data_IF_635137149994
#
_entry.id   IF_635137149994
#
_cell.length_a   1.000
_cell.length_b   1.000
_cell.length_c   1.000
_cell.angle_alpha   90.00
_cell.angle_beta   90.00
_cell.angle_gamma   90.00
#
_symmetry.space_group_name_H-M   'P 1'
#
loop_
_entity.id
_entity.type
_entity.pdbx_description
1 polymer ?
#
# COMPACT_ATOMS: atom_id res chain seq x y z
N UNK A 1 -37.35 46.40 -17.30
CA UNK A 1 -37.67 45.73 -16.87
C UNK A 1 -36.86 44.75 -17.67
N UNK A 2 -36.73 44.61 -19.02
CA UNK A 2 -35.81 43.86 -20.04
C UNK A 2 -34.47 44.34 -20.25
N UNK A 3 -33.70 45.64 -19.39
CA UNK A 3 -32.01 45.81 -19.62
C UNK A 3 -31.57 44.68 -18.19
N UNK A 4 -32.15 44.56 -17.34
CA UNK A 4 -32.07 43.43 -15.75
C UNK A 4 -31.91 42.57 -16.37
N UNK A 5 -33.07 41.93 -17.05
CA UNK A 5 -32.71 40.37 -17.79
C UNK A 5 -31.97 39.82 -18.32
N UNK A 6 -31.47 41.09 -19.67
CA UNK A 6 -30.28 41.10 -20.12
C UNK A 6 -29.40 40.42 -19.69
N UNK A 7 -28.78 41.85 -18.71
CA UNK A 7 -27.54 42.05 -17.46
C UNK A 7 -27.14 40.59 -16.53
N UNK A 8 -28.32 39.93 -16.49
CA UNK A 8 -28.21 38.66 -15.56
C UNK A 8 -27.98 37.68 -16.70
N UNK A 9 -28.63 36.94 -17.55
CA UNK A 9 -28.08 36.65 -18.75
C UNK A 9 -27.03 36.71 -19.07
N UNK A 10 -26.14 37.99 -19.00
CA UNK A 10 -24.93 38.13 -19.47
C UNK A 10 -23.60 37.11 -18.35
N UNK A 11 -24.24 38.06 -17.27
CA UNK A 11 -23.42 37.72 -15.94
C UNK A 11 -23.51 35.91 -15.49
N UNK A 12 -24.42 35.07 -15.92
CA UNK A 12 -24.69 33.88 -16.12
C UNK A 12 -24.11 33.15 -17.29
N UNK A 13 -24.20 33.37 -18.51
CA UNK A 13 -23.20 33.04 -19.53
C UNK A 13 -21.53 33.46 -19.07
N UNK A 14 -21.04 34.34 -18.39
CA UNK A 14 -19.59 34.55 -18.33
C UNK A 14 -19.54 33.38 -16.93
N UNK A 15 -20.38 33.52 -16.18
CA UNK A 15 -19.89 32.19 -15.17
C UNK A 15 -19.69 30.89 -15.86
N UNK A 16 -20.45 30.44 -16.66
CA UNK A 16 -20.99 29.28 -17.35
C UNK A 16 -19.60 28.93 -18.05
N UNK A 17 -18.89 29.95 -19.10
CA UNK A 17 -17.67 30.23 -19.64
C UNK A 17 -16.81 29.92 -18.90
N UNK A 18 -16.46 30.46 -17.44
CA UNK A 18 -15.67 30.54 -16.53
C UNK A 18 -15.26 29.12 -16.17
N UNK A 19 -16.19 28.69 -15.42
CA UNK A 19 -16.90 27.19 -14.92
C UNK A 19 -16.18 26.37 -16.12
N UNK A 20 -16.79 26.18 -17.38
CA UNK A 20 -16.52 25.48 -18.64
C UNK A 20 -14.21 25.45 -18.91
N UNK A 21 -13.96 26.75 -18.49
CA UNK A 21 -12.70 27.19 -19.12
C UNK A 21 -11.67 26.46 -17.70
N UNK A 22 -11.82 26.35 -16.50
CA UNK A 22 -11.52 25.81 -15.21
C UNK A 22 -11.62 24.59 -15.41
N UNK A 23 -12.40 23.94 -15.93
CA UNK A 23 -13.10 22.27 -16.04
C UNK A 23 -11.97 21.78 -17.08
N UNK A 24 -11.86 23.10 -18.49
CA UNK A 24 -10.97 22.35 -19.58
C UNK A 24 -9.56 22.33 -18.89
N UNK A 25 -8.86 23.33 -18.03
CA UNK A 25 -7.63 23.65 -17.86
C UNK A 25 -7.28 22.25 -16.70
N UNK A 26 -8.36 21.92 -16.07
CA UNK A 26 -8.23 20.91 -15.07
C UNK A 26 -7.96 19.26 -16.11
N UNK A 27 -8.54 19.52 -17.03
CA UNK A 27 -8.61 17.94 -17.62
C UNK A 27 -7.45 17.90 -18.56
N UNK A 28 -7.14 18.99 -18.78
CA UNK A 28 -5.78 19.17 -19.54
C UNK A 28 -4.69 18.98 -18.82
N UNK A 29 -4.28 19.55 -17.41
CA UNK A 29 -3.52 19.01 -16.65
C UNK A 29 -3.39 18.05 -16.13
N UNK A 30 -4.55 17.42 -16.06
CA UNK A 30 -4.72 15.70 -15.48
C UNK A 30 -4.58 14.94 -17.08
N UNK A 31 -4.84 15.38 -18.11
CA UNK A 31 -3.96 14.49 -19.41
C UNK A 31 -2.41 14.42 -19.36
N UNK A 32 -1.62 15.75 -18.84
CA UNK A 32 -0.76 16.06 -19.17
C UNK A 32 0.11 14.97 -17.98
N UNK A 33 -0.47 15.23 -16.72
CA UNK A 33 0.00 14.13 -15.43
C UNK A 33 0.10 12.77 -15.94
N UNK A 34 -0.87 12.78 -16.65
CA UNK A 34 -1.45 11.05 -16.86
C UNK A 34 -0.30 10.76 -18.25
N UNK A 35 0.07 11.55 -18.91
CA UNK A 35 1.22 11.19 -20.17
C UNK A 35 2.35 10.52 -19.18
N UNK A 36 2.80 12.17 -18.54
CA UNK A 36 3.95 12.05 -17.96
C UNK A 36 4.38 10.93 -16.61
N UNK A 37 3.66 10.35 -16.63
CA UNK A 37 2.97 9.17 -15.73
C UNK A 37 3.66 8.07 -16.30
N UNK A 38 2.67 7.53 -17.53
CA UNK A 38 2.51 6.82 -18.50
C UNK A 38 4.45 6.84 -19.14
N UNK A 39 4.65 7.83 -19.49
CA UNK A 39 6.13 7.88 -20.20
C UNK A 39 6.85 7.35 -19.32
N UNK A 40 6.76 8.45 -17.72
CA UNK A 40 7.95 7.55 -16.80
C UNK A 40 7.92 5.98 -16.14
N UNK A 41 6.52 5.15 -16.55
CA UNK A 41 6.82 4.25 -16.08
C UNK A 41 7.23 3.37 -17.08
N UNK A 42 7.04 3.46 -18.87
CA UNK A 42 7.71 2.61 -19.78
C UNK A 42 9.41 2.97 -19.42
N UNK A 43 9.93 4.17 -18.98
CA UNK A 43 11.34 4.20 -18.99
C UNK A 43 12.10 3.10 -17.89
N UNK A 44 11.10 3.56 -16.31
CA UNK A 44 11.65 2.65 -15.43
C UNK A 44 11.53 1.00 -15.60
N UNK A 45 9.78 0.71 -16.44
CA UNK A 45 10.05 -0.90 -16.13
C UNK A 45 11.23 -1.33 -17.23
N UNK A 46 11.53 -0.52 -18.68
CA UNK A 46 12.99 -1.09 -19.23
C UNK A 46 14.20 -1.04 -18.28
N UNK A 47 14.90 0.11 -17.66
CA UNK A 47 15.47 0.18 -16.96
C UNK A 47 15.89 -0.37 -15.48
N UNK A 48 14.67 -0.98 -14.96
CA UNK A 48 14.67 -2.00 -13.84
C UNK A 48 14.70 -3.58 -14.68
N UNK A 49 14.27 -3.90 -15.66
CA UNK A 49 14.66 -4.64 -16.60
C UNK A 49 16.60 -5.15 -17.00
N UNK A 50 16.93 -3.84 -17.61
CA UNK A 50 18.45 -3.93 -17.68
C UNK A 50 19.28 -3.99 -16.45
N UNK A 51 19.20 -3.87 -15.47
CA UNK A 51 19.31 -3.59 -14.44
C UNK A 51 19.75 -5.21 -13.56
N UNK A 52 20.61 -5.94 -13.58
CA UNK A 52 20.21 -7.06 -12.81
C UNK A 52 20.43 -6.54 -11.42
N UNK A 53 19.50 -7.51 -10.32
CA UNK A 53 19.55 -6.47 -8.96
C UNK A 53 21.04 -6.83 -8.79
N UNK A 54 21.23 -6.71 -7.31
CA UNK A 54 22.10 -6.63 -6.43
C UNK A 54 21.94 -7.40 -5.91
N UNK A 55 22.76 -8.27 -5.38
CA UNK A 55 21.78 -9.67 -4.68
C UNK A 55 21.16 -9.21 -3.16
N UNK A 56 19.94 -9.81 -3.22
CA UNK A 56 18.85 -9.36 -2.40
C UNK A 56 19.17 -9.92 -1.14
N UNK A 57 18.79 -9.37 0.29
CA UNK A 57 19.94 -9.42 1.45
C UNK A 57 18.30 -10.97 1.35
N UNK A 58 19.03 -11.98 1.69
CA UNK A 58 18.20 -13.01 2.28
C UNK A 58 17.43 -13.31 3.40
N UNK A 59 16.13 -12.93 3.41
CA UNK A 59 15.32 -12.96 4.59
C UNK A 59 15.19 -14.61 5.04
N UNK A 60 15.23 -14.10 6.62
CA UNK A 60 15.65 -15.11 7.49
C UNK A 60 14.26 -16.95 7.58
N UNK A 61 13.58 -16.48 6.37
CA UNK A 61 12.86 -17.54 5.87
C UNK A 61 11.79 -16.76 4.84
N UNK A 62 11.01 -17.95 4.74
CA UNK A 62 9.66 -17.47 3.65
C UNK A 62 8.52 -17.40 4.66
N UNK A 63 7.57 -15.94 3.42
CA UNK A 63 6.46 -15.89 4.12
C UNK A 63 5.52 -17.22 4.50
N UNK A 64 4.86 -17.05 5.83
CA UNK A 64 4.31 -17.92 6.56
C UNK A 64 2.88 -18.33 5.34
N UNK A 65 2.39 -19.81 5.20
CA UNK A 65 1.48 -19.94 4.71
C UNK A 65 0.21 -19.66 5.16
N UNK A 66 0.28 -19.01 6.54
CA UNK A 66 -0.99 -18.64 7.03
C UNK A 66 -0.87 -17.53 7.67
N UNK A 67 -1.86 -16.66 8.63
CA UNK A 67 -1.54 -15.94 9.15
C UNK A 67 -1.20 -16.83 10.72
N UNK A 68 -0.68 -16.03 11.96
CA UNK A 68 -0.04 -16.59 13.36
C UNK A 68 -0.87 -15.83 14.09
N UNK A 69 -0.75 -16.55 15.87
CA UNK A 69 -1.52 -15.60 16.80
C UNK A 69 -0.01 -15.61 17.55
N UNK A 70 1.10 -14.35 17.49
CA UNK A 70 2.18 -14.10 17.98
C UNK A 70 2.15 -13.63 19.77
N UNK A 71 2.84 -15.00 20.35
CA UNK A 71 2.46 -14.72 22.19
C UNK A 71 3.31 -13.42 22.11
N UNK A 72 2.49 -12.38 23.38
CA UNK A 72 3.27 -11.09 23.75
C UNK A 72 4.09 -11.88 24.01
N UNK A 73 4.45 -12.97 25.21
CA UNK A 73 5.46 -13.17 25.82
C UNK A 73 7.32 -13.69 25.27
N UNK A 74 7.13 -13.60 23.62
CA UNK A 74 8.08 -14.28 22.93
C UNK A 74 8.29 -13.27 21.82
N UNK A 75 7.66 -11.64 22.04
CA UNK A 75 7.99 -10.76 21.47
C UNK A 75 8.81 -9.48 22.23
N UNK A 76 10.07 -9.25 21.53
CA UNK A 76 10.91 -8.12 22.21
C UNK A 76 10.53 -6.43 21.63
N UNK A 77 9.53 -6.08 22.49
CA UNK A 77 9.39 -4.79 22.15
C UNK A 77 10.30 -3.69 23.10
N UNK A 78 11.20 -3.94 23.44
CA UNK A 78 12.07 -3.20 24.32
C UNK A 78 12.78 -2.43 23.83
N UNK A 79 13.07 -2.56 22.15
CA UNK A 79 13.89 -1.81 21.41
C UNK A 79 12.99 -1.03 20.34
N UNK A 80 14.16 -0.35 19.94
CA UNK A 80 13.48 0.15 18.69
C UNK A 80 13.02 -0.90 17.32
N UNK A 81 13.61 -1.80 17.06
CA UNK A 81 13.00 -2.66 15.98
C UNK A 81 12.71 -3.70 16.83
N UNK A 82 11.31 -4.37 16.72
CA UNK A 82 10.83 -5.35 17.98
C UNK A 82 11.15 -6.91 16.50
N UNK A 83 11.57 -7.90 17.73
CA UNK A 83 11.85 -9.04 17.23
C UNK A 83 10.47 -10.39 18.03
N UNK A 84 10.75 -11.11 17.62
CA UNK A 84 9.58 -12.41 17.69
C UNK A 84 11.04 -13.11 18.15
N UNK A 85 10.86 -14.10 19.59
CA UNK A 85 11.80 -15.50 19.37
C UNK A 85 11.14 -16.13 20.46
N UNK A 86 10.86 -17.76 19.76
CA UNK A 86 10.43 -18.66 20.21
C UNK A 86 11.18 -19.62 19.59
N UNK A 87 12.30 -20.20 20.72
CA UNK A 87 13.76 -21.05 20.68
C UNK A 87 13.27 -22.96 20.35
N UNK A 88 12.03 -22.88 20.50
CA UNK A 88 11.23 -23.70 20.00
C UNK A 88 10.17 -23.88 18.40
N UNK A 89 10.08 -22.56 18.21
CA UNK A 89 9.18 -22.25 17.00
C UNK A 89 9.69 -22.52 15.67
N UNK A 90 9.41 -22.42 14.86
CA UNK A 90 9.72 -22.81 13.11
C UNK A 90 9.33 -21.08 12.24
N UNK A 91 9.42 -20.49 13.28
CA UNK A 91 8.67 -19.26 13.32
C UNK A 91 10.29 -18.09 12.99
N UNK A 92 10.49 -17.23 12.42
CA UNK A 92 11.13 -16.38 12.91
C UNK A 92 10.31 -14.80 12.15
N UNK A 93 11.72 -13.79 12.39
CA UNK A 93 10.77 -12.54 12.18
C UNK A 93 12.14 -11.31 11.12
N UNK A 94 11.51 -10.73 10.25
CA UNK A 94 12.36 -9.47 8.93
C UNK A 94 11.37 -8.12 10.06
N UNK A 95 12.41 -7.33 10.31
CA UNK A 95 12.53 -5.80 10.35
C UNK A 95 12.40 -5.11 8.65
N UNK A 96 10.95 -4.36 8.48
CA UNK A 96 10.97 -3.76 7.09
C UNK A 96 10.31 -2.13 7.83
N UNK A 97 10.20 -1.32 6.78
CA UNK A 97 9.72 -0.21 6.95
C UNK A 97 8.25 -0.12 5.72
N UNK A 98 7.55 0.60 5.43
CA UNK A 98 6.77 1.50 4.36
C UNK A 98 6.58 2.64 4.26
N UNK A 99 6.79 2.97 2.96
CA UNK A 99 6.83 3.96 2.85
C UNK A 99 6.00 4.41 0.96
N UNK A 100 5.81 5.74 1.28
CA UNK A 100 5.07 6.34 -0.43
C UNK A 100 5.71 7.86 -0.49
N UNK A 101 4.63 8.44 -1.27
CA UNK A 101 5.14 9.75 -1.38
C UNK A 101 5.62 11.13 0.01
N UNK A 102 5.13 10.38 0.46
CA UNK A 102 5.45 11.36 1.97
C UNK A 102 6.68 11.27 2.68
N UNK A 103 7.26 10.03 2.48
CA UNK A 103 8.92 9.75 3.03
C UNK A 103 9.78 10.72 2.20
N UNK A 104 9.25 11.12 1.35
CA UNK A 104 10.10 11.53 -0.05
C UNK A 104 11.55 11.15 -0.65
N UNK A 105 12.57 11.36 -0.21
CA UNK A 105 13.82 11.17 -1.01
C UNK A 105 13.87 9.99 0.58
N UNK A 106 14.32 8.54 0.01
CA UNK A 106 14.72 7.86 0.84
C UNK A 106 16.38 7.21 0.34
N UNK A 107 17.36 7.44 1.82
CA UNK A 107 18.13 6.56 1.26
C UNK A 107 18.45 5.09 1.67
N UNK A 108 18.29 4.16 0.70
CA UNK A 108 18.27 2.93 0.90
C UNK A 108 18.80 1.97 1.51
N UNK A 109 20.23 2.41 1.09
CA UNK A 109 21.56 1.99 1.64
C UNK A 109 21.79 2.40 3.03
N UNK A 110 21.48 3.48 3.71
CA UNK A 110 21.46 3.67 4.94
C UNK A 110 20.36 2.91 5.85
N UNK A 111 18.82 3.08 4.94
CA UNK A 111 17.84 2.01 5.53
C UNK A 111 18.59 0.93 5.83
N UNK A 112 19.35 -0.35 4.92
CA UNK A 112 19.84 -1.32 4.79
C UNK A 112 21.03 -1.56 6.03
N UNK A 113 21.40 -0.58 6.22
CA UNK A 113 22.99 -0.55 7.04
C UNK A 113 21.89 -0.46 8.42
N UNK A 114 20.64 0.52 8.80
CA UNK A 114 20.12 0.40 10.17
C UNK A 114 19.63 -0.62 10.53
N UNK A 115 19.38 -1.98 9.58
CA UNK A 115 19.06 -3.22 9.98
C UNK A 115 17.76 -3.35 9.40
N UNK A 116 17.09 -2.97 8.71
CA UNK A 116 15.77 -2.73 7.70
C UNK A 116 16.50 -3.93 6.85
N UNK A 117 15.70 -4.81 6.75
CA UNK A 117 15.63 -6.10 5.43
C UNK A 117 14.32 -6.32 4.48
N UNK A 118 13.66 -5.83 4.96
CA UNK A 118 12.07 -5.41 3.82
C UNK A 118 11.62 -3.59 3.71
N UNK A 119 10.84 -3.87 2.18
CA UNK A 119 10.58 -2.58 2.21
C UNK A 119 8.94 -2.74 1.74
N UNK A 120 7.94 -2.17 2.10
CA UNK A 120 6.45 -2.23 1.49
C UNK A 120 6.46 -0.79 0.69
N UNK A 121 6.03 -0.76 -0.21
CA UNK A 121 5.90 0.33 -1.35
C UNK A 121 4.85 0.82 -1.36
N UNK A 122 4.09 2.28 -1.66
CA UNK A 122 3.04 2.45 -2.06
C UNK A 122 3.27 2.85 -3.41
N UNK A 123 2.13 1.77 -4.67
CA UNK A 123 2.46 1.43 -5.73
C UNK A 123 1.54 3.12 -6.45
N UNK A 124 0.14 2.82 -5.45
CA UNK A 124 -0.27 3.96 -5.92
C UNK A 124 -1.52 4.19 -5.44
N UNK A 125 -2.85 4.94 -5.29
CA UNK A 125 -4.17 5.18 -4.49
C UNK A 125 -5.31 5.34 -5.23
N UNK A 126 -6.67 5.35 -4.84
CA UNK A 126 -7.74 5.67 -5.27
C UNK A 126 -8.13 7.19 -4.24
N UNK A 127 -8.54 8.25 -5.28
CA UNK A 127 -8.79 9.11 -4.25
C UNK A 127 -9.80 8.83 -3.94
N UNK A 128 -10.11 9.54 -2.81
CA UNK A 128 -11.15 9.56 -1.84
C UNK A 128 -12.04 10.06 -2.51
N UNK A 129 -12.16 10.78 -2.75
CA UNK A 129 -14.06 11.58 -3.26
C UNK A 129 -14.28 10.78 -4.89
N UNK A 130 -13.23 10.76 -5.92
CA UNK A 130 -13.28 10.91 -7.07
C UNK A 130 -13.14 9.01 -7.79
N UNK A 131 -12.85 8.37 -6.98
CA UNK A 131 -12.18 7.25 -6.87
C UNK A 131 -11.06 6.81 -8.32
N UNK A 132 -10.55 8.17 -8.61
CA UNK A 132 -9.45 8.07 -9.72
C UNK A 132 -8.56 7.19 -8.93
N UNK A 133 -7.80 6.57 -9.75
CA UNK A 133 -6.71 5.62 -9.35
C UNK A 133 -5.23 6.72 -10.33
N UNK A 134 -4.54 6.48 -9.29
CA UNK A 134 -3.27 7.82 -9.73
C UNK A 134 -1.87 6.61 -8.99
N UNK A 135 -1.24 6.13 -10.09
CA UNK A 135 0.98 5.76 -9.61
C UNK A 135 0.98 6.89 -8.42
N UNK A 136 1.62 6.15 -7.60
CA UNK A 136 2.35 6.96 -6.46
C UNK A 136 3.67 7.40 -7.00
N UNK A 137 4.13 9.23 -7.29
CA UNK A 137 4.92 9.57 -8.05
C UNK A 137 6.45 9.18 -8.04
N UNK A 138 6.44 8.61 -6.59
CA UNK A 138 7.69 8.32 -6.10
C UNK A 138 7.86 6.79 -6.11
N UNK A 139 7.05 6.30 -6.62
CA UNK A 139 6.55 4.60 -6.78
C UNK A 139 8.05 3.62 -7.18
N UNK A 140 8.42 4.47 -9.08
CA UNK A 140 9.14 3.85 -9.43
C UNK A 140 10.56 3.84 -8.82
N UNK A 141 10.73 5.08 -8.30
CA UNK A 141 12.26 5.57 -8.22
C UNK A 141 12.68 4.63 -6.63
N UNK A 142 12.02 5.00 -5.71
CA UNK A 142 11.48 3.89 -4.56
C UNK A 142 11.66 2.86 -4.54
N UNK A 143 11.35 1.73 -5.54
CA UNK A 143 11.01 0.77 -6.12
C UNK A 143 12.59 0.31 -6.52
N UNK A 144 13.29 1.31 -7.91
CA UNK A 144 14.82 1.08 -7.68
C UNK A 144 15.91 0.85 -6.94
N UNK A 145 15.62 1.83 -6.63
CA UNK A 145 16.81 2.80 -5.32
C UNK A 145 16.76 1.62 -4.09
N UNK A 146 15.22 0.62 -3.45
CA UNK A 146 15.14 -0.25 -2.41
C UNK A 146 16.10 -1.50 -3.31
N UNK A 147 15.76 -2.04 -4.64
CA UNK A 147 15.94 -3.11 -4.86
C UNK A 147 17.57 -3.02 -5.37
N UNK A 148 18.49 -1.94 -5.79
CA UNK A 148 19.41 -1.49 -6.20
C UNK A 148 20.39 -1.66 -4.47
N UNK A 149 19.85 -1.49 -3.89
CA UNK A 149 20.34 -1.37 -1.98
C UNK A 149 20.26 -2.55 -1.50
N UNK A 150 19.71 -3.94 -2.63
CA UNK A 150 19.13 -5.19 -2.05
C UNK A 150 17.98 -5.63 -0.90
N UNK A 151 17.43 -4.76 -0.95
CA UNK A 151 15.92 -4.48 0.00
C UNK A 151 14.81 -5.42 -0.40
N UNK A 152 14.28 -6.89 -0.22
CA UNK A 152 13.73 -7.53 -0.81
C UNK A 152 12.11 -6.56 -0.87
N UNK A 153 11.35 -6.42 -1.68
CA UNK A 153 9.99 -5.43 -2.07
C UNK A 153 8.59 -5.95 -2.02
N UNK A 154 7.87 -5.47 -1.30
CA UNK A 154 6.34 -5.61 -1.41
C UNK A 154 5.89 -4.44 -2.42
N UNK A 155 4.66 -4.48 -2.41
CA UNK A 155 3.90 -3.04 -2.74
C UNK A 155 2.65 -3.29 -2.28
N UNK A 156 1.76 -1.87 -1.72
CA UNK A 156 0.56 -1.49 -1.46
C UNK A 156 0.08 -0.78 -2.41
N UNK A 157 -1.58 -0.97 -2.66
CA UNK A 157 -1.92 0.05 -3.07
C UNK A 157 -3.22 0.98 -2.29
N UNK A 158 -3.41 2.22 -2.37
CA UNK A 158 -4.82 2.31 -1.32
C UNK A 158 -5.56 2.57 -2.06
N UNK A 159 -6.75 1.45 -1.57
CA UNK A 159 -7.90 1.49 -2.42
C UNK A 159 -9.14 2.24 -1.52
N UNK A 160 -10.23 3.28 -2.39
CA UNK A 160 -11.07 3.42 -2.15
C UNK A 160 -12.26 2.67 -3.11
N UNK A 161 -12.16 1.58 -3.24
CA UNK A 161 -13.09 0.60 -4.03
C UNK A 161 -14.51 0.76 -3.43
N UNK A 162 -15.61 1.12 -4.02
CA UNK A 162 -16.85 1.08 -2.97
C UNK A 162 -17.78 -0.17 -3.69
N UNK A 163 -17.72 -0.97 -4.34
CA UNK A 163 -18.08 -2.17 -4.64
C UNK A 163 -16.90 -3.33 -5.60
N UNK A 164 -16.84 -4.73 -5.86
CA UNK A 164 -16.44 -5.52 -6.11
C UNK A 164 -15.51 -5.73 -7.46
N UNK A 165 -16.43 -4.78 -8.12
CA UNK A 165 -15.72 -4.32 -9.75
C UNK A 165 -14.55 -3.02 -9.77
N UNK A 166 -14.58 -2.53 -9.08
CA UNK A 166 -13.96 -1.35 -8.91
C UNK A 166 -12.41 -1.63 -8.00
N UNK A 167 -12.54 -2.65 -7.01
CA UNK A 167 -11.41 -3.33 -6.53
C UNK A 167 -10.71 -4.78 -7.26
N UNK A 168 -11.37 -5.22 -8.45
CA UNK A 168 -10.84 -5.55 -9.46
C UNK A 168 -10.47 -4.75 -10.64
N UNK A 169 -10.71 -3.81 -10.77
CA UNK A 169 -10.19 -2.38 -11.64
C UNK A 169 -8.72 -2.25 -11.02
N UNK A 170 -8.78 -2.22 -9.58
CA UNK A 170 -7.90 -1.90 -8.84
C UNK A 170 -6.72 -2.44 -8.78
N UNK A 171 -6.81 -4.22 -8.61
CA UNK A 171 -5.59 -5.07 -8.89
C UNK A 171 -5.10 -4.75 -10.51
N UNK A 172 -6.24 -4.98 -11.52
CA UNK A 172 -5.68 -4.92 -12.60
C UNK A 172 -4.89 -3.34 -12.81
N UNK A 173 -4.99 -2.32 -12.57
CA UNK A 173 -4.17 -1.39 -12.72
C UNK A 173 -2.85 -2.02 -11.25
N UNK A 174 -3.31 -2.34 -10.34
CA UNK A 174 -1.66 -2.65 -9.52
C UNK A 174 -0.54 -3.25 -10.87
N UNK A 175 -1.27 -4.09 -11.28
CA UNK A 175 -0.77 -5.16 -11.94
C UNK A 175 -0.14 -4.39 -13.28
N UNK A 176 -0.86 -3.66 -14.31
CA UNK A 176 -0.43 -2.87 -15.31
C UNK A 176 0.48 -1.97 -14.83
N UNK A 177 0.59 -1.45 -14.05
CA UNK A 177 1.82 -0.27 -13.32
C UNK A 177 2.90 -1.15 -12.76
N UNK A 178 3.31 -2.50 -12.40
CA UNK A 178 3.97 -3.61 -12.25
C UNK A 178 4.95 -3.60 -13.47
N UNK A 179 4.05 -3.71 -14.76
CA UNK A 179 4.67 -4.05 -15.82
C UNK A 179 6.52 -4.67 -16.38
N UNK A 180 6.01 -5.81 -15.56
CA UNK A 180 7.18 -7.13 -15.36
C UNK A 180 7.68 -6.52 -14.15
N UNK A 181 7.64 -5.66 -13.75
CA UNK A 181 8.45 -5.74 -12.39
C UNK A 181 7.53 -7.11 -11.26
N UNK A 182 8.52 -7.39 -10.47
CA UNK A 182 8.08 -8.62 -9.99
C UNK A 182 8.66 -8.71 -8.47
N UNK A 183 7.75 -8.15 -7.79
CA UNK A 183 7.92 -7.78 -6.03
C UNK A 183 8.39 -9.28 -5.23
N UNK A 184 9.10 -9.53 -4.84
CA UNK A 184 9.51 -10.70 -3.80
C UNK A 184 8.73 -10.56 -2.54
N UNK A 185 7.88 -9.50 -2.40
CA UNK A 185 7.01 -9.58 -0.95
C UNK A 185 5.78 -9.42 -1.61
N UNK A 186 4.40 -9.88 -0.92
CA UNK A 186 3.42 -9.23 -1.43
C UNK A 186 2.59 -8.12 -1.92
N UNK A 187 1.36 -8.73 -2.67
CA UNK A 187 0.71 -7.28 -3.13
C UNK A 187 -0.34 -6.70 -2.27
N UNK A 188 -0.31 -5.59 -1.58
CA UNK A 188 -1.43 -5.37 -0.72
C UNK A 188 -2.66 -4.74 -1.15
N UNK A 189 -3.67 -5.29 -0.34
CA UNK A 189 -4.83 -4.40 -0.59
C UNK A 189 -4.61 -3.62 0.29
N UNK A 190 -4.77 -2.24 0.49
CA UNK A 190 -4.90 -1.08 1.49
C UNK A 190 -6.38 -0.68 1.49
N UNK A 191 -7.37 -0.95 2.52
CA UNK A 191 -8.57 -0.20 2.60
C UNK A 191 -8.32 0.57 4.36
N UNK A 192 -8.60 1.72 4.25
CA UNK A 192 -8.86 2.59 5.90
C UNK A 192 -9.96 3.32 5.86
N UNK A 193 -10.72 3.33 6.52
CA UNK A 193 -11.98 4.23 6.67
C UNK A 193 -11.45 5.43 6.86
N UNK A 194 -11.81 6.67 6.63
CA UNK A 194 -11.74 7.68 6.44
C UNK A 194 -13.04 8.38 6.64
N UNK A 195 -12.79 9.21 7.59
CA UNK A 195 -13.83 9.94 8.19
C UNK A 195 -14.84 11.53 7.32
N UNK A 196 -14.05 12.28 6.30
CA UNK A 196 -14.11 13.07 5.89
C UNK A 196 -15.53 12.70 5.00
N UNK A 197 -16.98 13.50 5.53
CA UNK A 197 -17.97 13.65 5.08
C UNK A 197 -18.21 13.30 3.24
N UNK A 198 -17.16 13.42 2.48
CA UNK A 198 -16.77 13.32 0.93
C UNK A 198 -15.95 12.01 0.13
N UNK A 199 -15.81 11.25 1.86
CA UNK A 199 -15.02 9.94 1.23
C UNK A 199 -15.93 8.67 0.71
N UNK A 200 -15.92 8.34 -0.51
CA UNK A 200 -16.78 7.48 -1.16
C UNK A 200 -16.82 6.04 -0.22
N UNK A 201 -15.98 5.38 0.29
CA UNK A 201 -16.11 4.13 0.54
C UNK A 201 -15.92 4.29 2.38
N UNK A 202 -16.23 5.35 3.16
CA UNK A 202 -16.28 5.70 4.46
C UNK A 202 -17.37 4.38 4.90
N UNK A 203 -18.74 4.37 4.10
CA UNK A 203 -20.17 3.89 4.68
C UNK A 203 -19.87 2.76 4.38
N UNK A 204 -18.88 1.56 3.37
CA UNK A 204 -19.27 0.09 3.31
C UNK A 204 -19.83 -0.48 4.29
N UNK A 205 -20.55 -1.50 4.28
CA UNK A 205 -21.09 -2.37 4.67
C UNK A 205 -19.56 -3.56 4.97
N UNK A 206 -20.03 -4.29 5.99
CA UNK A 206 -19.22 -5.55 6.01
C UNK A 206 -18.93 -6.20 4.74
N UNK A 207 -19.92 -6.38 4.16
CA UNK A 207 -20.33 -7.22 3.31
C UNK A 207 -19.31 -7.11 2.05
N UNK A 208 -19.65 -5.38 1.51
CA UNK A 208 -19.13 -4.80 0.59
C UNK A 208 -17.43 -4.36 1.04
N UNK A 209 -17.19 -4.14 1.97
CA UNK A 209 -15.74 -4.26 2.34
C UNK A 209 -14.83 -5.65 1.89
N UNK A 210 -15.16 -6.65 3.02
CA UNK A 210 -14.93 -7.70 2.76
C UNK A 210 -14.63 -8.61 1.28
N UNK A 211 -16.21 -8.25 0.26
CA UNK A 211 -15.87 -8.77 -1.10
C UNK A 211 -15.01 -8.25 -2.02
N UNK A 212 -14.74 -6.69 -1.69
CA UNK A 212 -13.43 -5.91 -2.28
C UNK A 212 -12.22 -6.30 -1.73
N UNK A 213 -12.04 -6.45 -0.96
CA UNK A 213 -11.01 -6.87 -0.74
C UNK A 213 -10.29 -8.61 -1.44
N UNK A 214 -11.22 -9.51 -1.01
CA UNK A 214 -11.47 -10.54 -1.45
C UNK A 214 -11.07 -10.63 -3.40
N UNK A 215 -11.98 -10.12 -3.87
CA UNK A 215 -11.70 -9.77 -5.14
C UNK A 215 -10.83 -8.90 -6.11
N UNK A 216 -10.09 -8.02 -5.18
CA UNK A 216 -8.87 -8.12 -5.11
C UNK A 216 -7.69 -8.74 -5.03
N UNK A 217 -7.78 -9.99 -3.96
CA UNK A 217 -6.31 -10.91 -3.66
C UNK A 217 -7.13 -12.04 -4.64
N UNK A 218 -8.36 -11.74 -5.27
CA UNK A 218 -8.71 -12.92 -6.38
C UNK A 218 -7.33 -13.00 -7.93
N UNK A 219 -7.73 -11.76 -8.08
CA UNK A 219 -6.66 -10.96 -9.07
C UNK A 219 -5.65 -11.39 -8.83
N UNK A 220 -4.72 -10.78 -8.04
CA UNK A 220 -3.15 -10.41 -7.64
C UNK A 220 -2.89 -12.29 -8.00
N UNK A 221 -3.72 -13.09 -7.18
CA UNK A 221 -3.60 -14.71 -7.03
C UNK A 221 -3.13 -15.28 -8.73
N UNK A 222 -4.57 -14.82 -9.15
CA UNK A 222 -4.54 -15.66 -11.02
C UNK A 222 -3.74 -14.91 -11.38
N UNK A 223 -2.87 -13.53 -11.41
CA UNK A 223 -1.31 -13.34 -11.96
C UNK A 223 -0.48 -14.42 -11.77
N UNK A 224 -0.31 -14.93 -10.33
CA UNK A 224 0.47 -15.65 -9.71
C UNK A 224 1.50 -14.81 -8.89
N UNK A 225 0.84 -13.73 -8.42
CA UNK A 225 1.65 -12.82 -7.36
C UNK A 225 1.10 -13.63 -5.76
N UNK A 226 1.25 -12.99 -4.81
CA UNK A 226 1.05 -13.44 -3.32
C UNK A 226 0.18 -12.23 -3.09
N UNK A 227 -1.39 -12.38 -2.65
CA UNK A 227 -1.75 -10.98 -2.42
C UNK A 227 -1.83 -11.19 -0.65
N UNK A 228 -2.18 -9.96 -0.02
CA UNK A 228 -2.23 -9.73 1.17
C UNK A 228 -2.74 -8.41 1.19
N UNK A 229 -3.76 -8.21 2.66
CA UNK A 229 -5.15 -7.77 3.19
C UNK A 229 -4.29 -6.71 4.11
N UNK A 230 -3.72 -5.52 3.87
CA UNK A 230 -3.91 -4.70 5.07
C UNK A 230 -5.25 -3.73 5.97
N UNK A 231 -5.17 -4.19 7.19
CA UNK A 231 -6.17 -3.53 8.08
C UNK A 231 -5.83 -3.14 9.42
N UNK A 232 -6.05 -1.82 10.14
CA UNK A 232 -5.82 -1.33 10.75
C UNK A 232 -7.24 -2.02 12.05
N UNK A 233 -7.12 -1.55 13.47
CA UNK A 233 -8.27 -2.20 14.43
C UNK A 233 -9.59 -1.51 13.95
N UNK A 234 -10.02 -0.06 13.42
CA UNK A 234 -10.91 0.32 12.69
C UNK A 234 -11.80 -0.76 11.65
N UNK A 235 -10.91 -1.19 10.68
CA UNK A 235 -10.99 -1.44 9.79
C UNK A 235 -11.64 -3.06 9.78
N UNK A 236 -10.60 -4.03 10.57
CA UNK A 236 -10.93 -5.30 11.25
C UNK A 236 -11.80 -5.51 11.88
N UNK A 237 -12.33 -4.61 13.16
CA UNK A 237 -13.33 -4.90 13.72
C UNK A 237 -14.96 -3.92 13.40
N UNK A 238 -14.67 -3.37 12.01
CA UNK A 238 -16.17 -2.53 12.10
C UNK A 238 -15.91 -2.60 10.71
N UNK A 239 -15.19 -3.40 9.84
CA UNK A 239 -15.87 -3.50 8.57
C UNK A 239 -15.88 -4.69 7.80
N UNK A 240 -14.67 -5.46 8.23
CA UNK A 240 -14.24 -6.63 7.62
C UNK A 240 -14.98 -8.25 8.96
N UNK A 241 -15.33 -8.93 8.16
CA UNK A 241 -15.32 -10.05 8.19
C UNK A 241 -14.46 -11.19 8.30
N UNK A 242 -13.65 -11.32 9.27
CA UNK A 242 -12.38 -11.88 9.76
C UNK A 242 -12.09 -13.29 9.24
N UNK A 243 -13.21 -13.99 9.07
CA UNK A 243 -13.40 -15.16 9.10
C UNK A 243 -13.18 -15.79 7.42
N UNK A 244 -13.27 -15.14 6.62
CA UNK A 244 -13.23 -15.06 4.96
C UNK A 244 -11.62 -15.07 4.83
N UNK A 245 -10.78 -14.77 5.89
CA UNK A 245 -8.94 -14.61 5.72
C UNK A 245 -8.36 -15.17 5.91
N UNK A 246 -8.74 -16.44 6.68
CA UNK A 246 -8.28 -17.39 6.91
C UNK A 246 -6.99 -17.72 6.03
N UNK A 247 -7.20 -17.64 4.48
CA UNK A 247 -6.42 -18.21 3.72
C UNK A 247 -5.42 -16.83 3.24
N UNK A 248 -5.71 -15.88 3.36
CA UNK A 248 -4.80 -14.80 3.17
C UNK A 248 -4.07 -14.11 4.14
N UNK A 249 -3.13 -14.06 3.91
CA UNK A 249 -1.31 -13.08 5.04
C UNK A 249 -2.49 -11.79 4.79
N UNK A 250 -2.25 -11.93 6.24
CA UNK A 250 -2.88 -10.50 6.85
C UNK A 250 -1.93 -9.40 7.22
N UNK A 251 -1.52 -7.96 6.98
CA UNK A 251 -0.68 -7.19 7.61
C UNK A 251 -1.90 -5.99 8.33
N UNK A 252 -1.72 -6.57 10.01
CA UNK A 252 -1.95 -5.60 10.66
C UNK A 252 -1.72 -4.45 11.16
N UNK A 253 -2.21 -3.52 11.08
CA UNK A 253 -1.24 -2.22 12.01
C UNK A 253 -2.45 -1.94 13.33
N UNK A 254 -1.37 -2.31 14.18
CA UNK A 254 -1.68 -1.75 16.05
C UNK A 254 -1.01 -1.63 16.93
N UNK A 255 -0.82 -0.38 17.59
CA UNK A 255 0.06 0.40 17.70
C UNK A 255 0.03 -0.11 19.72
N UNK A 256 -0.13 -0.99 19.62
CA UNK A 256 -0.13 -1.57 21.18
C UNK A 256 0.63 -3.06 21.17
N UNK A 257 1.77 -3.11 22.44
CA UNK A 257 2.69 -3.86 22.75
C UNK A 257 1.99 -5.56 22.88
N UNK A 258 0.63 -5.87 22.57
CA UNK A 258 -0.17 -7.24 22.77
C UNK A 258 -1.01 -7.00 21.70
N UNK A 259 -0.58 -7.26 20.08
CA UNK A 259 -1.37 -6.94 19.20
C UNK A 259 -2.29 -8.54 18.91
N UNK A 260 -3.60 -8.20 19.42
CA UNK A 260 -4.59 -9.51 19.08
C UNK A 260 -5.46 -9.20 18.13
N UNK A 261 -5.48 -10.05 16.76
CA UNK A 261 -6.36 -10.34 15.49
C UNK A 261 -7.33 -11.47 15.72
N UNK A 262 -8.53 -11.93 15.66
CA UNK A 262 -9.23 -12.95 15.64
C UNK A 262 -8.73 -14.00 14.38
N UNK A 263 -8.60 -13.35 13.53
CA UNK A 263 -7.48 -14.36 12.36
C UNK A 263 -6.17 -14.51 12.46
N UNK A 264 -5.17 -13.58 13.18
CA UNK A 264 -3.93 -13.54 13.19
C UNK A 264 -3.66 -12.88 12.24
N UNK A 265 -2.11 -12.89 12.15
CA UNK A 265 -1.60 -11.56 11.23
C UNK A 265 -0.35 -12.15 10.75
N UNK A 266 -0.09 -11.54 9.60
CA UNK A 266 1.34 -12.42 9.14
C UNK A 266 2.58 -11.26 9.10
N UNK A 267 2.24 -10.31 8.81
CA UNK A 267 2.74 -9.05 9.39
C UNK A 267 2.23 -7.78 10.57
N UNK A 268 3.19 -7.11 10.85
CA UNK A 268 2.49 -6.24 12.29
C UNK A 268 2.69 -4.88 11.73
N UNK A 269 2.68 -3.80 11.51
CA UNK A 269 2.82 -2.39 11.35
C UNK A 269 2.47 -2.56 12.94
N UNK A 270 3.75 -2.01 14.00
CA UNK A 270 3.47 -1.70 15.32
C UNK A 270 4.30 0.13 15.61
N UNK A 271 4.41 0.39 14.34
CA UNK A 271 4.66 2.07 15.20
C UNK A 271 4.16 2.61 13.30
N UNK A 272 4.20 3.96 13.77
CA UNK A 272 3.92 5.24 12.60
C UNK A 272 4.43 5.94 12.91
N UNK A 273 5.85 6.13 13.81
CA UNK A 273 6.23 7.55 14.04
C UNK A 273 7.58 7.01 14.55
N UNK A 274 7.96 5.72 13.75
CA UNK A 274 9.50 5.09 13.82
C UNK A 274 10.48 6.05 13.33
N UNK A 275 11.90 6.03 13.47
CA UNK A 275 13.34 6.72 13.23
C UNK A 275 13.79 5.96 12.44
N UNK A 276 14.31 5.97 11.26
CA UNK A 276 15.57 5.17 10.79
C UNK A 276 16.52 6.06 10.03
N UNK A 277 17.43 5.65 9.76
CA UNK A 277 18.71 6.17 9.05
C UNK A 277 18.46 5.83 7.44
N UNK A 278 18.34 7.35 6.75
CA UNK A 278 18.35 7.16 5.12
C UNK A 278 16.62 8.01 4.90
N UNK A 279 15.64 7.85 6.29
CA UNK A 279 14.36 8.46 5.87
C UNK A 279 14.39 9.87 6.65
N UNK A 280 13.97 10.73 6.50
CA UNK A 280 13.56 12.07 6.91
C UNK A 280 12.36 12.11 7.28
N UNK A 281 12.21 12.33 8.73
CA UNK A 281 11.00 11.99 10.16
C UNK A 281 10.41 10.91 10.46
N UNK A 282 9.19 10.43 10.31
CA UNK A 282 8.64 9.66 10.81
C UNK A 282 8.25 8.56 9.52
N UNK A 283 8.91 7.41 9.79
CA UNK A 283 8.46 6.35 9.19
C UNK A 283 7.77 5.24 9.81
N UNK A 284 6.59 4.32 9.03
CA UNK A 284 6.35 3.03 9.47
C UNK A 284 7.04 2.03 9.59
N UNK A 285 7.10 1.61 10.69
CA UNK A 285 7.55 0.02 10.91
C UNK A 285 6.96 -1.38 11.12
N UNK A 286 7.32 -1.88 10.63
CA UNK A 286 7.01 -3.39 10.27
C UNK A 286 7.63 -4.94 11.31
N UNK A 287 6.80 -5.55 11.86
CA UNK A 287 7.68 -7.06 11.37
C UNK A 287 6.50 -8.04 11.54
N UNK A 288 7.50 -8.57 9.57
CA UNK A 288 7.51 -10.01 8.94
C UNK A 288 7.50 -10.85 9.52
N UNK A 289 6.42 -12.02 9.86
CA UNK A 289 6.40 -13.31 10.43
C UNK A 289 6.87 -14.04 9.59
N UNK A 290 8.22 -15.10 9.59
CA UNK A 290 8.29 -15.99 8.93
C UNK A 290 8.22 -16.98 9.31
N UNK A 291 8.27 -18.27 8.04
CA UNK A 291 8.80 -19.77 8.54
C UNK A 291 10.04 -19.94 7.93
N UNK A 292 11.06 -20.18 9.28
CA UNK A 292 12.27 -21.00 8.93
C UNK A 292 12.54 -21.63 7.77
N UNK A 293 13.35 -22.00 6.93
CA UNK A 293 13.43 -22.88 5.84
C UNK A 293 13.85 -24.19 6.47
N UNK A 294 13.33 -25.49 6.73
CA UNK A 294 13.56 -26.78 7.06
C UNK A 294 15.35 -26.77 5.92
N UNK A 295 16.06 -26.82 7.06
CA UNK A 295 17.45 -27.00 6.52
C UNK A 295 17.94 -28.33 6.63
#
# INVERSE_FOLDING_TARGET
MQRRIALILVFIAVILAVILLVRARRSAKEAEVSEESALSGEQFSEAALENAPAQLLPLPGILSPGNIHPAAALLNTNTQFYSYKDEGSTITTAVGIDVSEYQGQVDYEKVRDAGIQFVIIRIGYQGYETGRMVVDKTFYRNYLDAHEAGLPVGVYFFSQAVDIEEARRAAGFVLATLDGIEPELPIVYDYEVHHADTARASDLSQYSATASALAFCEVIRNAGHTPMIYMNDQAAYGKYDLDEFSDIPVWYASYVKDPELPCGFTCWQYSCTGSVSGVDGDVDLNLLFLQKENN
#
